data_IF_957174557513
#
_entry.id   IF_957174557513
#
_cell.length_a   1.000
_cell.length_b   1.000
_cell.length_c   1.000
_cell.angle_alpha   90.00
_cell.angle_beta   90.00
_cell.angle_gamma   90.00
#
_symmetry.space_group_name_H-M   'P 1'
#
loop_
_entity.id
_entity.type
_entity.pdbx_description
1 polymer ?
#
# COMPACT_ATOMS: atom_id res chain seq x y z
N UNK A 1 11.86 3.15 -2.69
CA UNK A 1 13.06 3.05 -2.15
C UNK A 1 13.18 3.95 -1.23
N UNK A 2 12.75 5.07 -0.66
CA UNK A 2 12.74 6.21 0.33
C UNK A 2 11.83 5.81 1.70
N UNK A 3 11.00 4.65 1.77
CA UNK A 3 9.86 4.64 2.67
C UNK A 3 10.49 3.72 3.32
N UNK A 4 11.45 2.49 2.19
CA UNK A 4 11.80 1.15 2.97
C UNK A 4 12.89 1.78 3.91
N UNK A 5 13.81 2.52 3.25
CA UNK A 5 15.14 2.78 4.29
C UNK A 5 14.60 3.44 5.49
N UNK A 6 13.76 4.74 5.38
CA UNK A 6 12.65 5.37 6.64
C UNK A 6 12.62 4.66 7.22
N UNK A 7 11.66 3.32 7.03
CA UNK A 7 11.18 2.32 8.23
C UNK A 7 12.83 1.53 8.55
N UNK A 8 13.35 1.22 7.41
CA UNK A 8 14.42 0.22 8.24
C UNK A 8 15.58 1.07 9.51
N UNK A 9 15.62 2.49 9.47
CA UNK A 9 16.27 3.05 9.99
C UNK A 9 15.45 3.21 11.83
N UNK A 10 13.82 3.77 11.55
CA UNK A 10 13.34 3.59 12.68
C UNK A 10 12.60 2.53 12.75
N UNK A 11 13.37 0.99 12.87
CA UNK A 11 12.60 0.07 13.15
C UNK A 11 11.13 0.02 12.72
N UNK A 12 10.43 0.58 11.87
CA UNK A 12 9.13 0.00 11.89
C UNK A 12 8.83 -1.39 10.35
N UNK A 13 8.20 -2.24 11.15
CA UNK A 13 7.25 -3.34 9.71
C UNK A 13 6.87 -2.86 8.73
N UNK A 14 7.23 -3.52 7.66
CA UNK A 14 6.90 -3.10 6.24
C UNK A 14 4.83 -3.74 6.73
N UNK A 15 4.69 -4.65 6.88
CA UNK A 15 3.27 -4.57 7.02
C UNK A 15 2.31 -3.85 8.26
N UNK A 16 1.38 -3.17 7.31
CA UNK A 16 0.63 -2.26 8.29
C UNK A 16 -0.52 -2.04 7.90
N UNK A 17 -1.47 -3.29 7.40
CA UNK A 17 -2.60 -3.10 7.66
C UNK A 17 -3.95 -2.37 7.95
N UNK A 18 -3.42 -2.00 9.25
CA UNK A 18 -4.81 -0.55 9.23
C UNK A 18 -4.45 0.43 8.26
N UNK A 19 -3.20 1.00 8.00
CA UNK A 19 -2.91 1.95 6.84
C UNK A 19 -3.74 1.72 5.65
N UNK A 20 -3.36 0.25 4.89
CA UNK A 20 -3.94 -0.17 3.84
C UNK A 20 -5.38 -0.23 4.19
N UNK A 21 -5.88 -0.77 4.65
CA UNK A 21 -7.29 -0.31 5.56
C UNK A 21 -8.17 0.89 5.16
N UNK A 22 -7.61 1.46 5.62
CA UNK A 22 -7.61 3.88 5.72
C UNK A 22 -7.63 3.90 4.02
N UNK A 23 -6.46 3.35 3.70
CA UNK A 23 -6.11 3.59 2.21
C UNK A 23 -7.20 3.04 1.01
N UNK A 24 -7.41 2.02 1.42
CA UNK A 24 -8.50 0.92 0.25
C UNK A 24 -9.98 1.92 0.34
N UNK A 25 -10.47 2.17 1.86
CA UNK A 25 -11.34 2.57 2.02
C UNK A 25 -12.08 4.33 1.17
N UNK A 26 -10.78 5.09 1.35
CA UNK A 26 -10.18 6.52 0.90
C UNK A 26 -10.21 6.28 -0.48
N UNK A 27 -10.17 5.25 -1.39
CA UNK A 27 -10.16 4.70 -2.81
C UNK A 27 -11.18 4.27 -3.28
N UNK A 28 -11.71 3.52 -2.56
CA UNK A 28 -13.11 3.47 -3.02
C UNK A 28 -14.21 3.80 -3.07
N UNK A 29 -14.02 5.45 -1.89
CA UNK A 29 -14.79 6.26 -1.99
C UNK A 29 -14.49 7.74 -3.17
N UNK A 30 -13.29 7.38 -3.67
CA UNK A 30 -12.79 8.25 -4.91
C UNK A 30 -12.85 7.56 -5.79
N UNK A 31 -12.89 6.37 -5.79
CA UNK A 31 -13.28 5.64 -7.32
C UNK A 31 -14.48 5.85 -7.59
N UNK A 32 -15.70 5.48 -6.60
CA UNK A 32 -17.60 5.75 -7.09
C UNK A 32 -17.22 7.02 -7.59
N UNK A 33 -16.93 8.29 -7.62
CA UNK A 33 -17.05 9.37 -7.63
C UNK A 33 -16.53 10.02 -8.80
N UNK A 34 -16.11 8.76 -9.57
CA UNK A 34 -15.38 8.58 -10.70
C UNK A 34 -16.28 7.71 -11.96
N UNK A 35 -16.39 6.66 -11.14
CA UNK A 35 -17.60 5.63 -12.11
C UNK A 35 -16.95 4.56 -11.66
N UNK A 36 -15.82 3.91 -11.14
CA UNK A 36 -15.33 2.76 -10.48
C UNK A 36 -15.96 2.24 -9.65
N UNK A 37 -15.82 0.48 -10.19
CA UNK A 37 -16.45 -0.53 -8.91
C UNK A 37 -15.49 -0.33 -8.03
N UNK A 38 -15.96 -0.42 -7.01
CA UNK A 38 -15.02 -1.13 -5.60
C UNK A 38 -14.15 -2.52 -6.18
N UNK A 39 -14.64 -3.39 -6.67
CA UNK A 39 -13.57 -3.95 -7.11
C UNK A 39 -12.53 -4.23 -7.80
N UNK A 40 -13.07 -2.94 -8.78
CA UNK A 40 -11.77 -3.02 -9.88
C UNK A 40 -10.79 -1.56 -8.87
N UNK A 41 -11.06 -1.02 -8.00
CA UNK A 41 -10.42 0.04 -7.26
C UNK A 41 -9.53 -1.26 -6.23
N UNK A 42 -10.08 -2.13 -5.58
CA UNK A 42 -9.62 -2.74 -4.68
C UNK A 42 -8.31 -3.75 -5.34
N UNK A 43 -8.67 -4.92 -6.48
CA UNK A 43 -7.72 -5.41 -7.32
C UNK A 43 -6.49 -4.53 -7.51
N UNK A 44 -6.63 -2.87 -7.77
CA UNK A 44 -5.18 -2.58 -8.28
C UNK A 44 -4.55 -1.50 -7.05
N UNK A 45 -5.56 -1.45 -5.89
CA UNK A 45 -4.62 -1.23 -4.86
C UNK A 45 -3.92 -2.44 -4.30
N UNK A 46 -4.17 -3.36 -4.24
CA UNK A 46 -3.48 -4.90 -3.82
C UNK A 46 -2.21 -5.10 -4.57
N UNK A 47 -2.78 -4.62 -6.11
CA UNK A 47 -1.51 -5.11 -6.55
C UNK A 47 -0.47 -3.72 -6.93
N UNK A 48 -0.59 -2.43 -6.13
CA UNK A 48 0.28 -1.54 -5.72
C UNK A 48 0.68 -1.82 -4.73
N UNK A 49 -0.18 -1.96 -3.31
CA UNK A 49 0.65 -2.60 -2.27
C UNK A 49 1.37 -3.98 -2.39
N UNK A 50 0.91 -4.90 -3.21
CA UNK A 50 1.74 -5.76 -3.13
C UNK A 50 2.94 -6.00 -3.76
N UNK A 51 3.40 -4.86 -4.85
CA UNK A 51 4.58 -4.51 -5.73
C UNK A 51 5.41 -3.61 -4.31
N UNK A 52 4.92 -2.60 -3.91
CA UNK A 52 5.54 -1.79 -2.73
C UNK A 52 5.58 -2.52 -1.54
N UNK A 53 5.69 -3.44 -1.10
CA UNK A 53 5.75 -4.13 0.19
C UNK A 53 7.40 -5.33 -0.88
N UNK A 54 7.15 -6.04 -1.75
CA UNK A 54 8.06 -6.60 -2.15
C UNK A 54 9.51 -5.63 -2.53
N UNK A 55 9.10 -4.39 -2.84
CA UNK A 55 10.59 -3.53 -2.96
C UNK A 55 11.15 -2.87 -1.19
N UNK A 56 10.25 -3.10 -0.61
CA UNK A 56 10.59 -2.20 0.90
C UNK A 56 11.02 -4.05 1.80
N UNK A 57 10.77 -4.76 1.45
CA UNK A 57 11.50 -6.06 1.93
C UNK A 57 12.83 -6.27 1.16
N UNK A 58 13.41 -5.80 -0.28
CA UNK A 58 14.30 -6.00 -0.53
C UNK A 58 15.23 -4.78 0.16
N UNK A 59 14.75 -3.73 0.28
CA UNK A 59 15.51 -2.64 1.51
C UNK A 59 16.21 -3.07 2.61
N UNK A 60 15.02 -3.75 3.34
CA UNK A 60 15.40 -4.58 4.83
C UNK A 60 16.42 -5.24 4.90
N UNK A 61 16.03 -6.08 3.49
CA UNK A 61 17.20 -7.35 3.73
C UNK A 61 19.19 -7.23 3.33
N UNK A 62 18.86 -5.82 2.58
CA UNK A 62 20.23 -5.39 1.96
C UNK A 62 20.89 -4.06 3.26
#
# INVERSE_FOLDING_TARGET
>A
EKIGQYKKDNDITILQTARLNEILERSKRQGAQVGLTEEFVERYMEAVHLESVMRQEKVMKS
#
